data_IF_517841315271
#
_entry.id   IF_517841315271
#
_cell.length_a   1.000
_cell.length_b   1.000
_cell.length_c   1.000
_cell.angle_alpha   90.00
_cell.angle_beta   90.00
_cell.angle_gamma   90.00
#
_symmetry.space_group_name_H-M   'P 1'
#
loop_
_entity.id
_entity.type
_entity.pdbx_description
1 polymer ?
#
# COMPACT_ATOMS: atom_id res chain seq x y z
N UNK A 1 -42.10 48.16 -11.13
CA UNK A 1 -42.60 47.47 -9.26
C UNK A 1 -41.34 46.66 -9.20
N UNK A 2 -41.06 47.36 -8.04
CA UNK A 2 -39.90 47.23 -7.07
C UNK A 2 -40.87 46.10 -5.95
N UNK A 3 -40.56 45.05 -4.97
CA UNK A 3 -40.87 44.73 -3.83
C UNK A 3 -39.91 43.39 -3.29
N UNK A 4 -39.45 43.63 -2.20
CA UNK A 4 -38.12 43.23 -1.29
C UNK A 4 -38.36 41.99 -0.68
N UNK A 5 -37.72 41.13 -0.42
CA UNK A 5 -37.18 40.21 0.88
C UNK A 5 -37.92 39.26 1.00
N UNK A 6 -37.74 38.07 1.55
CA UNK A 6 -36.65 37.55 2.18
C UNK A 6 -36.68 36.17 2.21
N UNK A 7 -35.40 35.54 2.50
CA UNK A 7 -34.82 34.09 3.19
C UNK A 7 -33.65 33.61 3.08
N UNK A 8 -32.48 33.53 3.67
CA UNK A 8 -31.48 32.59 3.46
C UNK A 8 -32.09 30.76 3.89
N UNK A 9 -30.95 30.77 2.81
CA UNK A 9 -31.11 28.70 3.22
C UNK A 9 -30.03 28.39 2.26
N UNK A 10 -28.34 28.84 3.04
CA UNK A 10 -27.86 27.59 3.67
C UNK A 10 -28.45 26.77 2.79
N UNK A 11 -27.27 25.88 1.77
CA UNK A 11 -27.17 24.18 2.11
C UNK A 11 -25.60 23.96 1.47
N UNK A 12 -25.01 24.55 2.87
CA UNK A 12 -24.23 23.08 3.12
C UNK A 12 -23.70 22.08 2.04
N UNK A 13 -22.16 22.08 2.80
CA UNK A 13 -21.21 20.97 2.11
C UNK A 13 -20.75 20.76 1.26
N UNK A 14 -20.14 21.38 0.84
CA UNK A 14 -19.06 20.91 -0.08
C UNK A 14 -18.09 20.08 1.16
N UNK A 15 -18.59 18.67 1.24
CA UNK A 15 -18.02 17.57 1.77
C UNK A 15 -16.55 17.52 1.25
N UNK A 16 -15.45 18.27 1.73
CA UNK A 16 -14.46 17.88 2.02
C UNK A 16 -14.70 15.92 1.99
N UNK A 17 -14.94 15.51 1.81
CA UNK A 17 -15.13 13.70 2.32
C UNK A 17 -13.38 13.80 2.91
N UNK A 18 -13.57 13.75 4.16
CA UNK A 18 -12.37 13.35 4.89
C UNK A 18 -12.44 12.17 4.53
N UNK A 19 -12.05 11.57 3.41
CA UNK A 19 -11.43 10.15 3.49
C UNK A 19 -10.25 9.93 4.94
N UNK A 20 -11.27 9.52 6.14
CA UNK A 20 -10.47 8.76 7.14
C UNK A 20 -9.34 8.40 6.78
N UNK A 21 -8.10 9.19 6.66
CA UNK A 21 -6.89 9.03 6.06
C UNK A 21 -6.11 8.05 5.35
N UNK A 22 -6.00 7.09 4.52
CA UNK A 22 -4.88 6.12 3.96
C UNK A 22 -4.10 7.03 3.85
N UNK A 23 -2.66 6.61 4.61
CA UNK A 23 -1.62 7.39 4.66
C UNK A 23 -0.73 7.19 3.45
N UNK A 24 -0.86 7.05 2.40
CA UNK A 24 0.58 7.39 1.39
C UNK A 24 1.55 6.69 1.61
N UNK A 25 2.09 7.35 2.69
CA UNK A 25 3.42 7.16 3.28
C UNK A 25 3.32 5.67 3.59
N UNK A 26 2.74 5.50 4.43
CA UNK A 26 2.78 3.94 4.96
C UNK A 26 2.10 3.05 3.81
N UNK A 27 0.99 3.87 3.15
CA UNK A 27 1.11 2.48 1.85
C UNK A 27 1.94 2.06 0.88
N UNK A 28 2.75 2.99 0.85
CA UNK A 28 4.25 3.01 0.11
C UNK A 28 5.56 2.42 0.71
N UNK A 29 5.50 2.35 2.15
CA UNK A 29 6.10 0.96 3.25
C UNK A 29 5.83 -0.11 3.09
N UNK A 30 4.50 -0.43 3.34
CA UNK A 30 4.10 -1.73 2.99
C UNK A 30 4.31 -2.17 1.74
N UNK A 31 4.08 -1.38 0.51
CA UNK A 31 4.66 -1.90 -0.55
C UNK A 31 5.78 -2.10 -1.44
N UNK A 32 6.83 -1.43 0.13
CA UNK A 32 8.28 -2.01 -0.32
C UNK A 32 8.50 -3.11 0.31
N UNK A 33 7.54 -3.26 1.88
CA UNK A 33 8.29 -4.54 2.50
C UNK A 33 7.67 -5.82 1.51
N UNK A 34 6.88 -5.75 1.24
CA UNK A 34 6.38 -6.96 0.00
C UNK A 34 6.83 -6.89 -0.97
N UNK A 35 7.60 -5.83 -1.89
CA UNK A 35 8.40 -6.04 -2.97
C UNK A 35 9.48 -6.45 -2.63
N UNK A 36 10.11 -6.62 -1.28
CA UNK A 36 11.38 -6.95 -0.75
C UNK A 36 11.35 -8.40 -0.71
N UNK A 37 9.99 -9.20 -0.53
CA UNK A 37 9.76 -10.39 0.09
C UNK A 37 9.47 -10.89 -1.30
N UNK A 38 9.01 -10.45 -2.05
CA UNK A 38 8.68 -11.38 -3.88
C UNK A 38 10.07 -10.84 -4.46
N UNK A 39 11.18 -10.09 -4.21
CA UNK A 39 12.10 -9.58 -4.85
C UNK A 39 12.93 -11.26 -4.04
N UNK A 40 12.91 -11.22 -3.20
CA UNK A 40 14.22 -12.43 -2.60
C UNK A 40 13.67 -13.64 -2.87
N UNK A 41 11.62 -14.36 -3.51
CA UNK A 41 11.22 -15.03 -3.26
C UNK A 41 11.68 -15.72 -4.64
N UNK A 42 11.86 -14.51 -5.49
CA UNK A 42 12.52 -14.86 -7.38
C UNK A 42 14.07 -14.53 -7.07
N UNK A 43 14.62 -14.02 -6.76
CA UNK A 43 16.22 -14.09 -6.83
C UNK A 43 16.28 -15.70 -6.14
N UNK A 44 15.82 -15.95 -4.83
CA UNK A 44 16.26 -17.29 -4.35
C UNK A 44 15.52 -18.76 -4.64
N UNK A 45 14.22 -18.68 -6.12
CA UNK A 45 13.58 -19.73 -6.43
C UNK A 45 12.86 -20.13 -5.23
N UNK A 46 11.95 -19.51 -4.31
CA UNK A 46 12.08 -19.92 -3.06
C UNK A 46 10.10 -19.90 -3.30
N UNK A 47 9.56 -21.21 -2.76
CA UNK A 47 8.06 -21.39 -3.00
C UNK A 47 7.24 -20.08 -2.18
N UNK A 48 6.99 -18.91 -2.19
CA UNK A 48 6.28 -18.03 -1.53
C UNK A 48 5.07 -17.70 -1.71
N UNK A 49 4.26 -16.94 -1.24
CA UNK A 49 2.67 -16.50 -1.69
C UNK A 49 2.86 -14.93 -2.26
N UNK A 50 2.37 -15.01 -2.91
CA UNK A 50 2.03 -13.17 -3.91
C UNK A 50 1.68 -12.30 -2.95
N UNK A 51 2.26 -11.86 -2.28
CA UNK A 51 1.49 -10.90 -1.04
C UNK A 51 1.53 -9.23 -1.65
N UNK A 52 2.38 -9.30 -2.66
CA UNK A 52 2.62 -7.59 -3.51
C UNK A 52 1.13 -7.65 -4.32
N UNK A 53 1.08 -8.89 -5.10
CA UNK A 53 0.72 -8.82 -6.31
C UNK A 53 -1.12 -9.11 -5.67
N UNK A 54 -1.15 -9.19 -4.02
CA UNK A 54 -2.28 -9.57 -3.37
C UNK A 54 -2.86 -7.93 -2.98
N UNK A 55 -1.71 -7.10 -2.18
CA UNK A 55 -1.81 -5.78 -1.96
C UNK A 55 -2.43 -5.15 -3.29
N UNK A 56 -1.62 -5.02 -4.40
CA UNK A 56 -1.94 -4.19 -5.30
C UNK A 56 -3.10 -4.45 -5.63
N UNK A 57 -3.91 -5.50 -5.89
CA UNK A 57 -5.28 -5.79 -6.02
C UNK A 57 -6.26 -4.91 -4.65
N UNK A 58 -6.25 -5.50 -3.89
CA UNK A 58 -6.55 -4.38 -2.78
C UNK A 58 -6.54 -2.95 -3.00
N UNK A 59 -5.75 -2.56 -3.39
CA UNK A 59 -5.29 -1.02 -3.07
C UNK A 59 -5.94 -0.90 -4.30
N UNK A 60 -6.68 -1.31 -5.48
CA UNK A 60 -7.09 -1.22 -6.47
C UNK A 60 -8.76 -0.48 -6.24
N UNK A 61 -9.21 -1.37 -4.84
CA UNK A 61 -10.52 -1.29 -4.74
C UNK A 61 -11.02 -0.27 -3.22
N UNK A 62 -9.55 0.30 -2.96
CA UNK A 62 -9.26 1.00 -1.88
C UNK A 62 -9.40 2.49 -1.82
N UNK A 63 -10.26 3.05 -2.74
CA UNK A 63 -10.44 4.65 -3.09
C UNK A 63 -9.39 5.35 -3.35
N UNK A 64 -8.20 4.51 -3.64
CA UNK A 64 -7.34 5.49 -3.65
C UNK A 64 -6.62 5.53 -5.05
N UNK A 65 -6.32 7.21 -5.46
CA UNK A 65 -6.22 7.34 -7.03
C UNK A 65 -5.59 6.20 -7.38
N UNK A 66 -5.83 6.41 -9.01
CA UNK A 66 -4.81 5.50 -10.26
C UNK A 66 -3.74 6.33 -10.29
N UNK A 67 -3.28 7.05 -10.11
CA UNK A 67 -1.62 8.15 -10.11
C UNK A 67 -1.06 7.30 -9.17
N UNK A 68 -1.67 7.57 -7.73
CA UNK A 68 -0.90 7.27 -6.56
C UNK A 68 -0.55 5.47 -6.80
N UNK A 69 -1.22 4.91 -7.18
CA UNK A 69 -1.31 3.07 -7.41
C UNK A 69 -0.33 2.50 -8.31
N UNK A 70 -0.44 3.79 -9.56
CA UNK A 70 0.69 3.14 -10.54
C UNK A 70 2.10 4.34 -10.43
N UNK A 71 2.26 4.94 -9.60
CA UNK A 71 3.51 5.37 -8.99
C UNK A 71 3.82 4.30 -7.45
N UNK A 72 3.43 3.59 -6.77
CA UNK A 72 3.70 2.52 -5.58
C UNK A 72 3.77 1.46 -6.78
N UNK A 73 3.56 0.73 -8.05
CA UNK A 73 3.55 -0.47 -8.91
C UNK A 73 5.07 -0.28 -9.34
N UNK A 74 5.31 1.19 -9.45
CA UNK A 74 6.49 1.64 -10.49
C UNK A 74 7.47 1.54 -9.48
N UNK A 75 7.59 1.85 -7.91
CA UNK A 75 8.21 2.10 -7.02
C UNK A 75 8.82 0.25 -7.03
N UNK A 76 7.91 -0.34 -6.37
CA UNK A 76 7.76 -1.44 -6.23
C UNK A 76 8.50 -2.61 -7.33
N UNK A 77 8.41 -2.41 -8.33
CA UNK A 77 9.45 -2.75 -9.56
C UNK A 77 10.62 -2.09 -9.58
N UNK A 78 10.93 -0.97 -8.73
CA UNK A 78 12.24 -0.83 -8.39
C UNK A 78 12.80 -1.13 -7.53
N UNK A 79 11.98 -1.64 -6.20
CA UNK A 79 12.90 -2.25 -5.23
C UNK A 79 12.83 -4.10 -5.98
N UNK A 80 12.19 -4.23 -5.92
CA UNK A 80 12.19 -5.90 -6.33
C UNK A 80 13.70 -5.93 -7.70
N UNK A 81 13.26 -4.88 -8.51
CA UNK A 81 14.96 -5.09 -9.35
C UNK A 81 16.11 -5.19 -8.45
N UNK A 82 16.48 -3.97 -7.43
CA UNK A 82 17.27 -4.03 -6.48
C UNK A 82 17.73 -5.46 -5.97
N UNK A 83 16.38 -6.22 -5.68
CA UNK A 83 17.32 -7.29 -4.62
C UNK A 83 17.61 -7.93 -5.51
N UNK A 84 16.85 -8.25 -6.99
CA UNK A 84 17.36 -9.37 -7.79
C UNK A 84 18.84 -8.82 -8.33
N UNK A 85 19.53 -7.65 -7.94
CA UNK A 85 21.28 -7.58 -8.26
C UNK A 85 21.89 -7.73 -7.04
N UNK A 86 21.47 -8.52 -6.25
CA UNK A 86 22.46 -8.72 -5.14
C UNK A 86 22.37 -10.05 -5.19
N UNK A 87 23.74 -10.07 -4.22
CA UNK A 87 24.60 -11.34 -4.84
C UNK A 87 23.73 -12.52 -3.53
N UNK A 88 22.92 -13.61 -3.69
CA UNK A 88 22.27 -14.80 -3.30
C UNK A 88 22.72 -14.50 -2.22
N UNK A 89 24.38 -14.83 -1.55
CA UNK A 89 24.84 -15.63 -0.42
C UNK A 89 24.26 -14.70 0.55
N UNK A 90 24.19 -13.07 0.78
CA UNK A 90 23.58 -12.61 1.57
C UNK A 90 21.74 -12.50 1.77
N UNK A 91 21.56 -12.63 0.69
CA UNK A 91 20.05 -12.92 0.58
C UNK A 91 19.04 -14.02 1.08
N UNK A 92 19.79 -14.66 0.65
CA UNK A 92 18.85 -16.17 0.29
C UNK A 92 19.56 -17.20 1.30
N UNK A 93 19.17 -16.39 2.68
CA UNK A 93 19.62 -16.96 4.54
C UNK A 93 18.19 -16.91 5.17
N UNK A 94 18.64 -17.75 6.16
CA UNK A 94 17.31 -18.42 6.65
C UNK A 94 17.08 -17.22 7.71
N UNK A 95 17.96 -16.35 8.19
CA UNK A 95 17.39 -15.51 9.00
C UNK A 95 16.89 -14.22 7.89
N UNK A 96 17.34 -13.73 6.96
CA UNK A 96 16.55 -12.84 6.01
C UNK A 96 15.21 -13.11 5.63
N UNK A 97 14.84 -14.53 5.34
CA UNK A 97 13.75 -15.32 5.14
C UNK A 97 12.71 -14.95 6.28
N UNK A 98 13.15 -14.70 7.65
CA UNK A 98 12.63 -15.28 8.94
C UNK A 98 12.33 -13.47 9.22
N UNK A 99 13.35 -12.72 8.98
CA UNK A 99 13.06 -11.09 8.83
C UNK A 99 12.02 -10.75 7.91
N UNK A 100 11.97 -11.03 6.74
CA UNK A 100 11.11 -10.53 5.70
C UNK A 100 9.89 -11.26 6.19
N UNK A 101 9.56 -12.06 6.47
CA UNK A 101 8.36 -12.58 6.92
C UNK A 101 7.77 -12.16 8.07
N UNK A 102 8.45 -11.50 9.09
CA UNK A 102 7.99 -10.90 9.94
C UNK A 102 7.21 -9.75 9.90
N UNK A 103 8.46 -8.83 8.92
CA UNK A 103 8.13 -7.63 8.17
C UNK A 103 6.55 -7.66 6.73
N UNK A 104 6.63 -8.49 6.50
CA UNK A 104 5.33 -8.92 5.80
C UNK A 104 4.29 -8.87 6.71
N UNK A 105 4.28 -9.55 7.87
CA UNK A 105 3.04 -9.86 8.79
C UNK A 105 2.77 -8.42 9.46
N UNK A 106 3.49 -7.77 10.00
CA UNK A 106 3.45 -6.26 10.17
C UNK A 106 2.93 -5.19 9.21
N UNK A 107 3.35 -5.32 7.84
CA UNK A 107 2.70 -4.77 6.90
C UNK A 107 1.28 -5.25 6.70
N UNK A 108 1.12 -6.68 6.71
CA UNK A 108 -0.22 -6.82 6.43
C UNK A 108 -1.31 -6.29 7.69
N UNK A 109 -0.38 -6.50 8.93
CA UNK A 109 -1.36 -6.07 9.69
C UNK A 109 -1.69 -4.34 10.04
N UNK A 110 -0.89 -3.80 9.79
CA UNK A 110 -0.87 -2.22 9.30
C UNK A 110 -1.94 -1.93 8.18
N UNK A 111 -1.64 -2.60 7.51
CA UNK A 111 -2.93 -2.65 6.46
C UNK A 111 -4.27 -2.76 6.50
N UNK A 112 -4.51 -4.19 7.18
CA UNK A 112 -5.93 -4.23 7.96
C UNK A 112 -6.22 -3.02 8.85
N UNK A 113 -5.58 -2.98 9.90
CA UNK A 113 -5.59 -1.15 10.80
C UNK A 113 -5.58 0.03 10.09
N UNK A 114 -5.59 0.25 8.56
CA UNK A 114 -5.99 0.97 7.85
C UNK A 114 -6.88 1.12 7.26
N UNK A 115 -7.44 0.11 6.98
CA UNK A 115 -8.70 -0.21 6.83
C UNK A 115 -9.90 -0.17 7.54
N UNK A 116 -9.79 -0.46 9.33
CA UNK A 116 -10.78 -0.68 10.12
C UNK A 116 -10.96 -2.26 10.34
N UNK A 117 -10.14 -2.87 9.70
CA UNK A 117 -10.18 -4.35 9.84
C UNK A 117 -9.51 -4.80 11.28
N UNK A 118 -10.11 -4.14 12.65
CA UNK A 118 -9.25 -5.04 13.42
C UNK A 118 -9.82 -6.27 13.55
N UNK A 119 -8.96 -7.14 13.88
CA UNK A 119 -8.77 -8.80 14.70
C UNK A 119 -8.64 -8.40 15.99
#
# INVERSE_FOLDING_TARGET
MCLLAVASCEQETSERHSSAGINETQIRLIANDLAVEKGMNLLCEANGEDNLSTFMEELRHSGISKEVRESIAADSVVMMNKISTEEPEYICTPEMFESSAIRVAEARKKWDEMRGITQ
#
